data_IF_329640946895
#
_entry.id   IF_329640946895
#
_cell.length_a   1.000
_cell.length_b   1.000
_cell.length_c   1.000
_cell.angle_alpha   90.00
_cell.angle_beta   90.00
_cell.angle_gamma   90.00
#
_symmetry.space_group_name_H-M   'P 1'
#
loop_
_entity.id
_entity.type
_entity.pdbx_description
1 polymer ?
#
# COMPACT_ATOMS: atom_id res chain seq x y z
N UNK A 1 -55.33 -6.47 -18.68
CA UNK A 1 -54.22 -7.67 -18.44
C UNK A 1 -52.87 -6.98 -18.55
N UNK A 2 -52.53 -6.48 -20.08
CA UNK A 2 -51.43 -5.90 -20.48
C UNK A 2 -50.56 -4.77 -19.82
N UNK A 3 -51.69 -3.58 -18.99
CA UNK A 3 -51.03 -2.56 -18.77
C UNK A 3 -50.50 -2.77 -17.10
N UNK A 4 -50.95 -3.81 -16.28
CA UNK A 4 -50.17 -4.54 -15.12
C UNK A 4 -49.43 -4.98 -14.90
N UNK A 5 -48.69 -5.02 -16.04
CA UNK A 5 -47.31 -5.78 -16.25
C UNK A 5 -46.24 -5.01 -16.21
N UNK A 6 -46.67 -3.58 -17.43
CA UNK A 6 -45.69 -2.82 -17.34
C UNK A 6 -45.52 -1.82 -16.17
N UNK A 7 -46.59 -1.82 -14.96
CA UNK A 7 -45.69 -1.31 -13.89
C UNK A 7 -45.04 -1.81 -12.78
N UNK A 8 -45.20 -3.14 -12.76
CA UNK A 8 -44.40 -4.07 -12.15
C UNK A 8 -43.06 -3.50 -12.22
N UNK A 9 -42.60 -3.37 -13.80
CA UNK A 9 -41.01 -3.32 -14.55
C UNK A 9 -40.15 -1.86 -14.01
N UNK A 10 -41.35 -1.37 -13.52
CA UNK A 10 -40.76 0.43 -13.46
C UNK A 10 -40.77 0.65 -11.86
N UNK A 11 -40.98 -0.35 -10.89
CA UNK A 11 -40.65 -0.39 -9.53
C UNK A 11 -39.21 -1.36 -9.16
N UNK A 12 -38.57 -1.37 -10.02
CA UNK A 12 -37.89 -2.84 -10.38
C UNK A 12 -36.18 -1.47 -10.20
N UNK A 13 -36.29 -0.32 -11.04
CA UNK A 13 -35.04 0.47 -11.30
C UNK A 13 -35.08 1.44 -10.60
N UNK A 14 -35.25 1.30 -9.36
CA UNK A 14 -34.93 1.93 -7.78
C UNK A 14 -34.60 1.39 -6.78
N UNK A 15 -33.49 0.74 -7.60
CA UNK A 15 -32.34 0.12 -6.56
C UNK A 15 -31.84 1.42 -6.19
N UNK A 16 -32.43 2.46 -5.16
CA UNK A 16 -31.52 3.50 -4.36
C UNK A 16 -30.27 3.06 -4.78
N UNK A 17 -29.50 3.79 -4.87
CA UNK A 17 -28.13 4.03 -5.03
C UNK A 17 -27.78 4.23 -3.47
N UNK A 18 -28.10 3.23 -2.77
CA UNK A 18 -27.76 3.32 -1.06
C UNK A 18 -26.40 3.70 -1.68
N UNK A 19 -25.53 4.85 -1.23
CA UNK A 19 -24.04 5.44 -1.27
C UNK A 19 -23.45 4.33 -0.61
N UNK A 20 -22.88 3.03 -0.76
CA UNK A 20 -22.14 2.33 0.12
C UNK A 20 -20.98 2.76 1.32
N UNK A 21 -21.63 3.03 2.32
CA UNK A 21 -20.66 3.60 3.36
C UNK A 21 -19.04 3.14 2.83
N UNK A 22 -18.38 3.74 2.76
CA UNK A 22 -17.30 3.35 2.94
C UNK A 22 -16.82 3.73 4.05
N UNK A 23 -16.24 2.61 4.73
CA UNK A 23 -15.67 2.46 6.12
C UNK A 23 -14.47 1.56 6.26
N UNK A 24 -13.53 2.03 7.45
CA UNK A 24 -12.24 1.69 7.65
C UNK A 24 -11.03 2.36 6.91
N UNK A 25 -10.11 1.48 6.68
CA UNK A 25 -8.42 2.33 6.35
C UNK A 25 -8.59 1.32 5.07
N UNK A 26 -8.21 2.37 3.79
CA UNK A 26 -7.64 1.56 2.63
C UNK A 26 -6.44 2.28 2.31
N UNK A 27 -5.42 1.56 1.32
CA UNK A 27 -4.21 1.93 0.89
C UNK A 27 -3.89 1.72 0.04
N UNK A 28 -3.21 2.95 -1.13
CA UNK A 28 -3.09 2.56 -2.37
C UNK A 28 -1.51 1.37 -2.47
N UNK A 29 -1.74 0.78 -3.37
CA UNK A 29 0.06 -0.05 -3.95
C UNK A 29 -0.94 -0.88 -5.19
N UNK A 30 -2.10 0.03 -5.96
CA UNK A 30 -1.31 -0.55 -6.93
C UNK A 30 -1.68 0.74 -8.13
N UNK A 31 -0.90 1.16 -8.83
CA UNK A 31 -1.26 2.44 -9.66
C UNK A 31 -1.47 1.88 -10.73
N UNK A 32 -2.33 2.32 -11.54
CA UNK A 32 -2.13 2.33 -13.48
C UNK A 32 -2.38 3.42 -13.71
N UNK A 33 -1.18 3.25 -14.70
CA UNK A 33 -1.27 4.25 -15.73
C UNK A 33 -2.10 4.52 -16.39
N UNK A 34 -2.75 5.83 -17.06
CA UNK A 34 -4.46 6.32 -17.75
C UNK A 34 -3.75 6.87 -19.39
N UNK A 35 -2.74 7.22 -19.66
CA UNK A 35 -2.01 7.12 -20.76
C UNK A 35 -0.69 6.26 -21.04
N UNK A 36 -0.70 4.81 -22.01
CA UNK A 36 0.46 4.40 -22.42
C UNK A 36 1.65 5.30 -22.71
N UNK A 37 1.56 6.47 -23.27
CA UNK A 37 2.74 7.33 -24.06
C UNK A 37 3.44 8.02 -22.89
N UNK A 38 2.91 8.51 -21.17
CA UNK A 38 3.43 8.45 -20.68
C UNK A 38 3.96 7.86 -19.60
N UNK A 39 5.09 6.82 -19.94
CA UNK A 39 5.85 5.83 -19.24
C UNK A 39 5.36 6.02 -17.81
N UNK A 40 5.86 7.19 -16.86
CA UNK A 40 5.58 7.51 -15.62
C UNK A 40 4.86 7.46 -14.74
N UNK A 41 5.05 6.49 -13.45
CA UNK A 41 3.94 6.41 -12.12
C UNK A 41 4.21 7.43 -11.25
N UNK A 42 3.33 7.79 -10.64
CA UNK A 42 3.68 8.78 -9.94
C UNK A 42 4.57 8.43 -8.35
N UNK A 43 4.56 7.05 -8.28
CA UNK A 43 4.83 5.97 -7.07
C UNK A 43 3.80 6.37 -5.75
N UNK A 44 2.64 6.51 -5.68
CA UNK A 44 1.95 6.58 -4.90
C UNK A 44 1.90 5.87 -3.91
N UNK A 45 2.35 4.61 -3.81
CA UNK A 45 2.23 3.56 -3.24
C UNK A 45 2.09 3.79 -1.81
N UNK A 46 0.98 3.15 -0.74
CA UNK A 46 1.21 3.68 0.46
C UNK A 46 0.59 4.84 1.31
N UNK A 47 -0.12 5.53 0.05
CA UNK A 47 -1.56 6.76 0.60
C UNK A 47 -2.35 6.11 1.26
N UNK A 48 -2.57 6.45 2.29
CA UNK A 48 -4.14 5.98 3.20
C UNK A 48 -4.88 7.30 3.04
N UNK A 49 -6.15 6.95 2.91
CA UNK A 49 -7.29 7.04 3.55
C UNK A 49 -7.90 6.56 4.64
N UNK A 50 -7.94 7.33 5.51
CA UNK A 50 -8.74 6.76 6.68
C UNK A 50 -10.65 7.20 6.58
N UNK A 51 -11.45 6.89 5.87
CA UNK A 51 -12.66 7.21 6.07
C UNK A 51 -12.99 7.15 7.55
N UNK A 52 -12.94 6.45 8.41
CA UNK A 52 -13.64 6.39 9.72
C UNK A 52 -13.27 8.11 10.37
N UNK A 53 -11.98 8.43 10.33
CA UNK A 53 -11.47 9.86 10.67
C UNK A 53 -11.69 10.45 9.59
N UNK A 54 -11.87 10.51 8.33
CA UNK A 54 -11.94 11.49 7.22
C UNK A 54 -10.51 11.84 6.91
N UNK A 55 -9.27 11.03 6.94
CA UNK A 55 -7.76 11.58 7.07
C UNK A 55 -7.30 10.84 5.69
N UNK A 56 -6.35 11.27 5.16
CA UNK A 56 -5.42 10.87 4.37
C UNK A 56 -3.90 11.08 5.06
N UNK A 57 -2.72 10.06 4.82
CA UNK A 57 -1.73 9.35 5.74
C UNK A 57 -0.72 9.34 4.28
N UNK A 58 0.35 9.56 4.76
CA UNK A 58 1.16 8.37 4.16
C UNK A 58 1.55 7.90 4.77
N UNK A 59 2.10 6.38 4.43
CA UNK A 59 2.45 5.08 5.25
C UNK A 59 4.08 5.21 5.99
N UNK A 60 4.95 6.22 5.11
CA UNK A 60 6.38 6.27 5.26
C UNK A 60 5.94 7.91 6.33
N UNK A 61 5.19 8.42 6.13
CA UNK A 61 5.12 9.78 6.94
C UNK A 61 4.49 9.36 8.23
N UNK A 62 4.54 10.51 9.32
CA UNK A 62 3.97 10.64 10.50
C UNK A 62 2.87 11.52 10.65
N UNK A 63 2.54 12.12 9.59
CA UNK A 63 1.72 12.96 8.92
C UNK A 63 0.36 12.78 8.37
N UNK A 64 -0.80 13.07 9.29
CA UNK A 64 -2.13 12.57 8.51
C UNK A 64 -2.49 13.93 8.37
N UNK A 65 -3.68 14.38 7.05
CA UNK A 65 -3.96 15.64 6.62
C UNK A 65 -5.73 15.21 6.92
N UNK A 66 -6.43 16.15 7.42
CA UNK A 66 -7.99 15.97 7.52
C UNK A 66 -8.53 16.59 5.60
N UNK A 67 -9.42 15.79 5.45
CA UNK A 67 -10.22 15.65 3.96
C UNK A 67 -11.96 15.66 4.42
N UNK A 68 -12.20 15.96 3.28
CA UNK A 68 -13.50 16.19 3.21
C UNK A 68 -14.14 15.11 2.33
N UNK A 69 -15.00 14.00 2.96
CA UNK A 69 -15.56 12.80 1.64
C UNK A 69 -17.04 13.11 1.49
N UNK A 70 -17.48 13.48 0.60
CA UNK A 70 -18.42 13.75 0.18
C UNK A 70 -19.43 12.00 -0.53
N UNK A 71 -19.41 10.96 -0.09
CA UNK A 71 -19.50 9.52 -0.20
C UNK A 71 -20.99 9.57 -1.48
N UNK A 72 -21.71 10.16 -0.70
CA UNK A 72 -22.98 10.48 -1.77
C UNK A 72 -22.72 10.64 -3.47
N UNK A 73 -21.61 11.97 -3.96
CA UNK A 73 -21.23 12.60 -4.68
C UNK A 73 -19.68 11.40 -5.15
N UNK A 74 -19.44 10.51 -4.43
CA UNK A 74 -18.22 10.24 -4.85
C UNK A 74 -16.83 11.00 -4.67
N UNK A 75 -16.74 11.70 -4.26
CA UNK A 75 -15.73 12.96 -3.88
C UNK A 75 -15.06 12.96 -2.89
N UNK A 76 -13.75 13.24 -3.02
CA UNK A 76 -12.58 13.59 -1.74
C UNK A 76 -11.53 14.76 -1.95
N UNK A 77 -12.16 15.61 -1.23
CA UNK A 77 -11.44 17.10 -1.20
C UNK A 77 -10.33 17.31 0.60
N UNK A 78 -9.27 17.81 -0.25
CA UNK A 78 -8.44 18.34 0.17
C UNK A 78 -7.50 19.17 -0.23
N UNK A 79 -7.57 20.31 0.83
CA UNK A 79 -7.08 21.84 0.42
C UNK A 79 -5.97 21.81 0.65
N UNK A 80 -5.05 20.77 1.57
CA UNK A 80 -3.54 20.79 1.77
C UNK A 80 -2.97 20.36 0.91
N UNK A 81 -3.47 18.95 0.43
CA UNK A 81 -3.29 18.47 -1.01
C UNK A 81 -3.43 18.71 -2.17
N UNK A 82 -4.52 19.98 -2.73
CA UNK A 82 -4.91 20.10 -3.67
C UNK A 82 -5.49 19.07 -4.44
N UNK A 83 -6.26 18.27 -3.54
CA UNK A 83 -7.07 16.62 -4.44
C UNK A 83 -8.25 17.16 -4.31
N UNK A 84 -8.96 17.90 -5.50
CA UNK A 84 -10.14 17.29 -5.67
C UNK A 84 -10.85 16.59 -6.93
N UNK A 85 -10.93 15.07 -5.89
CA UNK A 85 -10.42 14.16 -7.04
C UNK A 85 -12.44 13.35 -6.97
N UNK A 86 -12.83 12.75 -7.91
CA UNK A 86 -13.88 11.98 -7.83
C UNK A 86 -13.24 10.52 -7.83
N UNK A 87 -13.97 9.70 -7.17
CA UNK A 87 -13.41 8.13 -6.87
C UNK A 87 -14.37 7.47 -7.75
N UNK A 88 -14.22 6.22 -8.25
CA UNK A 88 -14.57 5.30 -8.62
C UNK A 88 -14.18 4.13 -7.89
N UNK A 89 -16.04 3.33 -7.23
CA UNK A 89 -15.62 2.62 -6.67
C UNK A 89 -16.00 0.94 -7.23
N UNK A 90 -15.60 -0.11 -7.37
CA UNK A 90 -15.51 -1.40 -7.64
C UNK A 90 -15.89 -2.37 -7.05
N UNK A 91 -17.47 -2.43 -7.09
CA UNK A 91 -17.83 -3.56 -5.99
C UNK A 91 -18.07 -3.13 -4.59
N UNK A 92 -16.63 -3.48 -3.83
CA UNK A 92 -16.14 -2.96 -2.49
C UNK A 92 -15.04 -3.49 -1.74
N UNK A 93 -14.71 -3.98 -3.06
CA UNK A 93 -13.08 -4.70 -2.37
C UNK A 93 -11.64 -3.41 -2.99
N UNK A 94 -12.31 -2.29 -4.01
CA UNK A 94 -11.33 -1.31 -4.31
C UNK A 94 -12.04 -0.14 -5.17
N UNK A 95 -11.02 0.75 -5.05
CA UNK A 95 -11.58 2.12 -5.11
C UNK A 95 -10.35 2.41 -6.33
N UNK A 96 -10.61 3.51 -7.36
CA UNK A 96 -9.89 4.10 -8.18
C UNK A 96 -9.63 5.72 -7.79
N UNK A 97 -8.94 6.26 -7.53
CA UNK A 97 -9.00 7.60 -7.48
C UNK A 97 -7.67 8.36 -8.81
N UNK A 98 -7.75 9.61 -9.17
CA UNK A 98 -7.30 10.32 -10.06
C UNK A 98 -6.53 10.90 -8.84
N UNK A 99 -5.31 10.75 -8.38
CA UNK A 99 -4.43 11.64 -7.40
C UNK A 99 -3.52 12.40 -8.11
N UNK A 100 -3.12 12.20 -8.97
CA UNK A 100 -2.08 12.91 -9.95
C UNK A 100 -2.04 12.91 -11.14
N UNK A 101 -1.35 13.33 -11.94
CA UNK A 101 -1.28 13.81 -13.38
C UNK A 101 -1.58 11.98 -13.98
N UNK A 102 -1.81 11.63 -14.54
CA UNK A 102 -1.98 10.67 -15.80
C UNK A 102 -1.76 9.38 -14.99
N UNK A 103 -2.12 9.43 -13.65
CA UNK A 103 -2.18 7.99 -12.46
C UNK A 103 -3.52 7.59 -11.81
N UNK A 104 -4.15 6.53 -12.07
CA UNK A 104 -5.20 6.06 -11.42
C UNK A 104 -4.51 5.38 -10.17
N UNK A 105 -4.54 5.68 -9.22
CA UNK A 105 -4.28 4.83 -8.19
C UNK A 105 -5.22 4.00 -7.73
N UNK A 106 -5.33 3.06 -7.16
CA UNK A 106 -5.70 2.10 -6.89
C UNK A 106 -5.82 1.29 -5.60
N UNK A 107 -6.68 2.28 -4.18
CA UNK A 107 -6.98 1.35 -3.30
C UNK A 107 -7.54 0.45 -2.61
N UNK A 108 -7.19 -0.73 -2.11
CA UNK A 108 -8.60 -1.40 -1.39
C UNK A 108 -8.27 -1.43 0.44
N UNK A 109 -9.24 -1.74 0.65
CA UNK A 109 -9.00 -1.76 2.03
C UNK A 109 -8.19 -2.76 3.07
N UNK A 110 -7.81 -2.40 3.96
CA UNK A 110 -6.67 -3.00 5.11
C UNK A 110 -6.98 -4.16 5.85
N UNK A 111 -7.19 -5.50 5.77
CA UNK A 111 -7.27 -6.05 6.48
C UNK A 111 -6.20 -6.00 7.90
N UNK A 112 -7.02 -5.07 9.13
CA UNK A 112 -5.94 -5.09 10.13
C UNK A 112 -6.18 -5.59 11.41
N UNK A 113 -6.64 -7.08 11.24
CA UNK A 113 -6.92 -8.13 12.17
C UNK A 113 -5.36 -8.69 12.02
N UNK A 114 -4.09 -8.41 12.14
CA UNK A 114 -2.80 -9.16 12.34
C UNK A 114 -1.93 -7.72 13.40
N UNK A 115 -2.78 -7.67 14.34
CA UNK A 115 -2.22 -6.28 15.38
C UNK A 115 -1.09 -7.56 16.07
N UNK A 116 0.61 -6.55 16.12
CA UNK A 116 1.20 -7.24 16.62
C UNK A 116 2.09 -6.47 17.79
N UNK A 117 2.03 -7.25 19.02
CA UNK A 117 2.72 -6.60 20.18
C UNK A 117 4.09 -6.20 19.98
N UNK A 118 4.30 -5.29 19.27
CA UNK A 118 6.06 -5.09 19.36
C UNK A 118 5.76 -3.38 18.83
N UNK A 119 7.45 -2.52 18.33
CA UNK A 119 6.92 -1.56 17.86
C UNK A 119 8.26 -1.61 16.68
N UNK A 120 7.96 -0.63 15.49
CA UNK A 120 8.71 -0.47 14.21
C UNK A 120 10.04 -0.88 14.50
N UNK A 121 10.63 -0.30 15.60
CA UNK A 121 11.78 -0.37 15.85
C UNK A 121 13.02 -1.61 16.20
N UNK A 122 11.43 -2.12 16.90
CA UNK A 122 12.10 -3.63 17.20
C UNK A 122 12.22 -4.62 16.26
N UNK A 123 11.04 -4.47 15.41
CA UNK A 123 10.80 -5.47 14.09
C UNK A 123 12.02 -4.75 13.18
N UNK A 124 12.03 -3.50 13.12
CA UNK A 124 13.71 -3.11 12.28
C UNK A 124 14.63 -4.15 12.99
N UNK A 125 14.95 -3.90 13.67
CA UNK A 125 16.13 -4.41 14.59
C UNK A 125 16.12 -6.01 14.45
N UNK A 126 15.05 -6.50 14.70
CA UNK A 126 15.13 -7.80 14.05
C UNK A 126 15.72 -8.20 12.69
N UNK A 127 15.15 -7.33 11.45
CA UNK A 127 15.32 -8.00 10.19
C UNK A 127 17.16 -7.04 9.80
N UNK A 128 17.32 -6.17 10.56
CA UNK A 128 18.61 -5.52 10.21
C UNK A 128 19.91 -6.80 10.59
N UNK A 129 21.21 -6.53 10.03
CA UNK A 129 22.37 -7.22 10.43
C UNK A 129 23.21 -7.73 9.23
N UNK A 130 24.26 -8.26 9.93
CA UNK A 130 25.52 -8.48 8.96
C UNK A 130 25.06 -10.10 8.14
N UNK A 131 24.05 -10.25 7.57
CA UNK A 131 23.61 -11.38 7.56
C UNK A 131 23.18 -11.70 5.69
N UNK A 132 23.90 -12.29 5.00
CA UNK A 132 22.93 -12.89 3.57
C UNK A 132 21.81 -13.72 4.03
N UNK A 133 20.71 -13.08 3.47
CA UNK A 133 19.26 -14.09 3.34
C UNK A 133 18.50 -14.01 1.86
N UNK A 134 18.03 -15.55 1.69
CA UNK A 134 17.93 -15.53 0.18
C UNK A 134 16.24 -15.31 0.16
N UNK A 135 16.04 -13.96 -0.07
CA UNK A 135 14.47 -13.92 -0.65
C UNK A 135 13.90 -14.88 -2.24
N UNK A 136 13.29 -15.72 -1.87
CA UNK A 136 12.52 -16.40 -3.05
C UNK A 136 13.86 -17.47 -3.58
N UNK A 137 14.14 -18.17 -4.73
CA UNK A 137 15.35 -18.72 -5.47
C UNK A 137 16.23 -18.43 -5.58
N UNK A 138 16.44 -17.28 -5.48
CA UNK A 138 18.13 -16.70 -6.66
C UNK A 138 18.29 -15.34 -6.24
N UNK A 139 17.47 -14.64 -4.97
CA UNK A 139 18.30 -13.12 -4.43
C UNK A 139 18.74 -13.13 -3.24
N UNK A 140 20.01 -12.53 -3.27
CA UNK A 140 20.60 -12.28 -1.88
C UNK A 140 20.46 -10.95 -1.21
N UNK A 141 19.87 -10.72 -0.42
CA UNK A 141 19.71 -9.52 0.44
C UNK A 141 20.35 -9.61 1.48
N UNK A 142 20.37 -8.04 2.31
CA UNK A 142 21.08 -7.78 3.19
C UNK A 142 20.57 -6.37 3.55
N UNK A 143 19.63 -6.62 4.79
CA UNK A 143 18.93 -4.95 5.03
C UNK A 143 20.00 -4.50 6.25
N UNK A 144 20.28 -3.23 5.70
CA UNK A 144 20.89 -2.15 6.62
C UNK A 144 20.35 -0.84 7.10
N UNK A 145 21.01 -0.82 8.30
CA UNK A 145 19.95 0.24 9.16
C UNK A 145 20.84 1.24 8.30
N UNK A 146 21.31 1.68 7.73
CA UNK A 146 21.84 3.40 6.99
C UNK A 146 20.87 3.20 6.39
N UNK A 147 20.44 4.76 6.56
CA UNK A 147 19.45 5.64 5.91
C UNK A 147 19.66 5.85 4.14
N UNK A 148 18.56 5.22 3.17
CA UNK A 148 19.12 5.14 1.73
C UNK A 148 18.88 6.81 1.44
N UNK A 149 19.80 7.06 0.41
CA UNK A 149 20.38 8.51 0.09
C UNK A 149 19.25 9.31 -0.92
N UNK A 150 18.89 8.22 -1.56
CA UNK A 150 18.00 9.19 -2.93
C UNK A 150 16.79 9.19 -2.22
N UNK A 151 15.89 8.76 -1.16
CA UNK A 151 14.51 8.22 -0.99
C UNK A 151 13.76 9.04 0.19
N UNK A 152 14.90 9.64 1.12
CA UNK A 152 14.06 9.88 2.49
C UNK A 152 14.41 11.19 3.26
N UNK A 153 12.88 12.29 2.75
CA UNK A 153 13.34 13.71 3.72
C UNK A 153 13.60 13.07 5.47
N UNK A 154 12.67 12.38 5.87
CA UNK A 154 12.33 11.75 6.98
C UNK A 154 13.50 10.84 7.98
N UNK A 155 14.11 9.86 6.89
CA UNK A 155 14.97 9.28 7.78
C UNK A 155 14.63 7.59 8.03
N UNK A 156 13.41 7.53 7.90
CA UNK A 156 12.77 6.17 8.18
C UNK A 156 13.25 4.78 7.11
N UNK A 157 13.28 5.40 5.48
CA UNK A 157 13.77 4.29 4.31
C UNK A 157 15.54 4.24 4.70
N UNK A 158 15.72 3.02 4.76
CA UNK A 158 16.95 2.23 4.86
C UNK A 158 17.20 1.62 3.88
N UNK A 159 18.65 1.45 3.39
CA UNK A 159 19.68 0.32 2.42
C UNK A 159 18.86 -1.01 2.56
N UNK A 160 18.69 -1.41 1.31
CA UNK A 160 18.53 -2.93 1.29
C UNK A 160 19.54 -3.45 0.37
N UNK A 161 20.76 -4.16 0.27
CA UNK A 161 21.63 -4.72 -0.36
C UNK A 161 21.26 -5.52 -1.06
N UNK A 162 20.95 -5.99 -2.31
CA UNK A 162 20.79 -7.20 -2.73
C UNK A 162 21.78 -7.40 -4.11
N UNK A 163 22.02 -9.02 -4.82
CA UNK A 163 22.59 -9.58 -5.43
C UNK A 163 21.75 -10.80 -5.91
N UNK A 164 21.89 -10.59 -7.41
CA UNK A 164 20.47 -11.91 -7.91
C UNK A 164 22.08 -12.54 -8.80
N UNK A 165 21.75 -13.92 -8.90
CA UNK A 165 22.81 -14.94 -9.40
C UNK A 165 24.01 -14.63 -9.51
N UNK A 166 24.89 -14.12 -8.50
CA UNK A 166 26.65 -13.73 -9.37
C UNK A 166 26.52 -12.24 -9.79
N UNK A 167 25.26 -11.55 -9.91
CA UNK A 167 25.58 -10.42 -10.25
C UNK A 167 26.67 -8.96 -9.64
N UNK A 168 26.51 -8.33 -9.90
CA UNK A 168 27.10 -7.01 -8.99
C UNK A 168 26.06 -6.73 -8.37
N UNK A 169 26.01 -5.98 -6.88
CA UNK A 169 25.38 -5.89 -5.96
C UNK A 169 24.93 -4.74 -6.77
N UNK A 170 23.35 -4.60 -6.22
CA UNK A 170 22.29 -3.54 -6.33
C UNK A 170 21.70 -3.33 -5.45
N UNK A 171 21.87 -1.79 -4.98
CA UNK A 171 20.77 -0.67 -4.13
C UNK A 171 19.80 -0.74 -4.17
N UNK A 172 18.59 -1.33 -3.41
CA UNK A 172 17.40 -0.97 -2.91
C UNK A 172 17.01 -0.58 -1.79
N UNK A 173 15.79 -0.06 -1.44
CA UNK A 173 15.49 0.27 -0.12
C UNK A 173 13.96 -0.30 0.61
N UNK A 174 14.21 -0.29 1.99
CA UNK A 174 13.13 -1.05 2.39
C UNK A 174 12.72 0.15 4.01
N UNK A 175 11.67 -0.24 4.68
CA UNK A 175 11.20 0.31 5.57
C UNK A 175 9.61 -0.30 6.40
N UNK A 176 9.52 0.02 7.52
CA UNK A 176 8.47 -0.54 7.99
C UNK A 176 6.99 0.20 8.20
N UNK A 177 6.43 0.31 7.53
CA UNK A 177 5.11 0.49 8.00
C UNK A 177 4.50 0.16 9.08
N UNK A 178 3.35 1.22 9.83
CA UNK A 178 2.35 0.72 10.83
C UNK A 178 1.34 1.81 10.94
N UNK A 179 0.25 0.69 11.09
CA UNK A 179 -1.15 0.99 11.18
C UNK A 179 -1.67 0.78 12.55
N UNK A 180 -1.97 0.91 13.47
CA UNK A 180 -3.26 0.20 13.98
C UNK A 180 -2.46 -1.04 14.61
N UNK A 181 -1.27 -0.55 15.03
CA UNK A 181 -0.34 -2.42 15.41
C UNK A 181 -0.24 -3.51 14.36
N UNK A 182 -0.52 -3.33 13.30
CA UNK A 182 -0.35 -3.79 12.30
C UNK A 182 1.06 -3.33 11.59
N UNK A 183 1.94 -4.20 11.02
CA UNK A 183 3.00 -3.74 10.64
C UNK A 183 2.77 -3.99 9.14
N UNK A 184 3.80 -3.32 8.38
CA UNK A 184 4.28 -3.72 6.64
C UNK A 184 5.22 -3.37 6.47
N UNK A 185 5.86 -4.56 5.71
CA UNK A 185 7.42 -4.12 5.03
C UNK A 185 7.13 -4.01 3.88
N UNK A 186 7.81 -2.68 3.41
CA UNK A 186 8.17 -1.87 2.25
C UNK A 186 9.29 -2.16 1.66
N UNK A 187 9.75 -2.98 0.22
CA UNK A 187 10.91 -3.11 -0.57
C UNK A 187 10.61 -2.70 -1.98
N UNK A 188 12.21 -2.59 -2.86
CA UNK A 188 12.73 -2.76 -3.51
C UNK A 188 13.73 -3.22 -3.65
N UNK A 189 14.36 -4.39 -4.99
CA UNK A 189 15.47 -4.86 -5.07
C UNK A 189 16.49 -3.77 -5.45
N UNK A 190 16.05 -3.13 -6.49
CA UNK A 190 16.97 -1.88 -6.89
C UNK A 190 16.07 -0.51 -7.00
N UNK A 191 16.63 0.62 -6.66
CA UNK A 191 16.01 2.04 -6.20
C UNK A 191 15.08 1.66 -7.97
N UNK A 192 15.62 1.36 -8.57
CA UNK A 192 14.24 1.81 -10.47
C UNK A 192 13.37 0.41 -10.37
N UNK A 193 13.35 -0.25 -9.44
CA UNK A 193 11.82 -1.40 -9.30
C UNK A 193 11.08 -1.03 -8.63
N UNK A 194 10.01 -2.11 -9.16
CA UNK A 194 8.74 -1.96 -8.47
C UNK A 194 8.75 -2.13 -6.60
N UNK A 195 8.24 -0.92 -6.54
CA UNK A 195 8.18 -1.57 -4.70
C UNK A 195 7.05 -2.52 -4.37
N UNK A 196 7.64 -3.55 -3.32
CA UNK A 196 6.89 -4.37 -3.37
C UNK A 196 6.61 -4.47 -1.38
N UNK A 197 5.03 -4.85 -1.50
CA UNK A 197 4.73 -4.24 -0.05
C UNK A 197 3.77 -5.76 0.60
N UNK A 198 4.60 -6.18 1.77
CA UNK A 198 4.00 -7.14 2.60
C UNK A 198 3.54 -6.95 4.26
N UNK A 199 2.37 -7.43 4.30
CA UNK A 199 1.80 -7.44 5.34
C UNK A 199 2.45 -8.50 6.35
N UNK A 200 3.24 -7.50 7.51
CA UNK A 200 3.63 -8.10 8.61
C UNK A 200 2.16 -9.16 9.44
N UNK A 201 2.23 -10.75 9.75
CA UNK A 201 1.06 -11.61 10.22
C UNK A 201 1.99 -11.13 11.78
N UNK A 202 3.08 -12.35 11.78
CA UNK A 202 4.20 -12.36 12.38
C UNK A 202 5.37 -11.96 12.53
N UNK A 203 5.64 -11.96 14.06
CA UNK A 203 7.37 -11.87 14.13
C UNK A 203 7.68 -12.79 15.22
N UNK A 204 8.74 -13.51 15.06
CA UNK A 204 9.24 -14.60 16.08
C UNK A 204 10.53 -14.50 15.97
N UNK A 205 11.23 -15.13 16.81
CA UNK A 205 12.68 -15.00 17.02
C UNK A 205 13.94 -14.73 15.82
N UNK A 206 13.45 -15.94 14.82
CA UNK A 206 14.31 -16.69 14.10
C UNK A 206 13.32 -16.37 12.64
N UNK A 207 12.66 -15.38 12.77
CA UNK A 207 11.55 -15.26 11.54
C UNK A 207 10.69 -14.07 11.65
N UNK A 208 10.05 -13.83 10.86
CA UNK A 208 9.08 -12.60 10.51
C UNK A 208 7.91 -12.96 9.33
N UNK A 209 6.97 -13.77 9.22
CA UNK A 209 5.84 -14.01 8.37
C UNK A 209 5.14 -12.90 7.54
N UNK A 210 5.35 -13.35 6.58
CA UNK A 210 4.70 -12.16 5.59
C UNK A 210 3.65 -12.67 5.03
N UNK A 211 2.96 -11.71 4.52
CA UNK A 211 1.17 -11.59 3.58
C UNK A 211 1.52 -11.18 2.15
N UNK A 212 1.87 -10.96 0.82
CA UNK A 212 2.15 -10.34 -0.18
C UNK A 212 0.63 -9.58 -0.21
N UNK A 213 0.90 -7.89 -0.48
CA UNK A 213 -0.32 -7.01 -0.73
C UNK A 213 -0.74 -6.97 -2.20
N UNK A 214 0.33 -6.99 -2.80
CA UNK A 214 0.34 -7.20 -4.16
C UNK A 214 0.35 -8.29 -5.21
N UNK A 215 0.44 -8.41 -6.57
CA UNK A 215 -0.05 -9.74 -7.15
C UNK A 215 2.04 -9.26 -8.24
N UNK A 216 2.82 -9.42 -6.89
CA UNK A 216 4.14 -9.52 -7.50
C UNK A 216 4.63 -10.69 -8.11
N UNK A 217 6.10 -10.40 -8.95
CA UNK A 217 7.25 -11.45 -9.57
C UNK A 217 7.51 -11.96 -7.68
N UNK A 218 7.91 -11.32 -6.46
CA UNK A 218 8.22 -12.07 -5.76
C UNK A 218 7.06 -12.48 -4.49
N UNK A 219 7.06 -13.56 -4.20
CA UNK A 219 6.73 -14.21 -3.52
C UNK A 219 6.97 -14.93 -2.06
N UNK A 220 7.50 -13.48 -1.32
CA UNK A 220 8.00 -13.58 0.05
C UNK A 220 6.78 -13.95 1.02
N UNK A 221 6.86 -15.28 1.46
CA UNK A 221 6.59 -15.66 2.41
C UNK A 221 7.03 -15.15 4.06
N UNK A 222 8.34 -15.22 4.52
CA UNK A 222 8.86 -15.14 5.44
C UNK A 222 10.31 -14.31 5.08
N UNK A 223 11.05 -13.82 6.28
CA UNK A 223 12.44 -13.36 6.78
C UNK A 223 12.60 -13.88 7.59
N UNK A 224 14.13 -14.46 7.25
CA UNK A 224 14.49 -15.16 8.10
C UNK A 224 15.64 -14.26 9.23
N UNK A 225 15.49 -13.99 10.26
CA UNK A 225 16.39 -13.07 11.39
C UNK A 225 18.26 -13.02 11.03
N UNK A 226 18.92 -12.51 11.31
CA UNK A 226 20.12 -12.94 11.25
C UNK A 226 20.71 -13.43 13.06
N UNK A 227 19.79 -13.86 13.89
CA UNK A 227 20.01 -14.11 14.65
C UNK A 227 20.55 -15.99 14.85
#
# INVERSE_FOLDING_TARGET
>A
MRNFLLLIFLFSISESIIGQNLEGIWMSYNDRIIDKNEWHSNNIEGVIINFDQNEISQIASDTSYQVRINQNESIIESEFANLNSKYKLYQTDSLEIEIASNTNSVFRPLNLNYPINSTREKIENLIVGDCWRILNDSIKTKFLNNIHPISDPNGKIKILETIWDQSRPLVGNWFIGEIKNNFFLFLTIEDTTERNIYQIVSVEKDKIVLIPMQEHHYKLREIKTCM
#
